data_IF_310653385887
#
_entry.id   IF_310653385887
#
_cell.length_a   1.000
_cell.length_b   1.000
_cell.length_c   1.000
_cell.angle_alpha   90.00
_cell.angle_beta   90.00
_cell.angle_gamma   90.00
#
_symmetry.space_group_name_H-M   'P 1'
#
loop_
_entity.id
_entity.type
_entity.pdbx_description
1 polymer ?
#
# COMPACT_ATOMS: atom_id res chain seq x y z
N UNK A 1 -3.32 7.90 -10.01
CA UNK A 1 -4.06 9.53 -9.52
C UNK A 1 -4.72 9.97 -10.31
N UNK A 2 -4.78 10.38 -11.38
CA UNK A 2 -5.08 11.03 -12.41
C UNK A 2 -6.74 10.53 -12.23
N UNK A 3 -6.84 9.25 -12.61
CA UNK A 3 -8.07 8.28 -12.64
C UNK A 3 -9.15 8.69 -11.62
N UNK A 4 -9.16 7.99 -9.99
CA UNK A 4 -9.35 8.41 -8.85
C UNK A 4 -9.66 10.20 -8.62
N UNK A 5 -9.07 10.68 -8.71
CA UNK A 5 -9.12 12.25 -8.56
C UNK A 5 -9.81 12.69 -9.25
N UNK A 6 -9.96 12.78 -10.54
CA UNK A 6 -11.14 13.20 -11.42
C UNK A 6 -12.71 12.60 -10.95
N UNK A 7 -12.60 11.53 -10.26
CA UNK A 7 -13.98 11.02 -10.35
C UNK A 7 -14.67 11.22 -8.50
N UNK A 8 -13.43 11.13 -7.65
CA UNK A 8 -13.62 11.10 -6.20
C UNK A 8 -13.24 12.47 -5.49
N UNK A 9 -12.62 13.60 -6.29
CA UNK A 9 -11.94 14.44 -5.66
C UNK A 9 -11.86 14.72 -4.23
N UNK A 10 -13.41 15.22 -3.82
CA UNK A 10 -13.49 15.77 -2.41
C UNK A 10 -13.53 14.45 -1.26
N UNK A 11 -12.71 13.09 -1.65
CA UNK A 11 -12.74 12.45 -0.56
C UNK A 11 -11.32 12.30 -0.78
N UNK A 12 -10.72 12.60 -1.00
CA UNK A 12 -9.01 13.00 -1.17
C UNK A 12 -8.47 14.05 0.32
N UNK A 13 -7.87 12.86 1.34
CA UNK A 13 -7.48 13.80 2.27
C UNK A 13 -5.84 14.26 2.25
N UNK A 14 -5.13 13.14 1.91
CA UNK A 14 -3.47 13.45 1.66
C UNK A 14 -3.52 12.62 0.25
N UNK A 15 -2.26 13.58 -0.42
CA UNK A 15 -1.69 12.49 -1.36
C UNK A 15 0.07 12.37 -1.68
N UNK A 16 0.53 11.73 -1.77
CA UNK A 16 2.44 11.58 -1.87
C UNK A 16 2.89 11.40 -2.40
N UNK A 17 3.28 11.67 -3.41
CA UNK A 17 4.18 11.99 -4.56
C UNK A 17 5.54 11.54 -4.46
N UNK A 18 6.56 11.02 -5.91
CA UNK A 18 7.87 10.74 -5.98
C UNK A 18 8.18 8.73 -5.68
N UNK A 19 6.73 8.08 -5.18
CA UNK A 19 6.92 7.09 -4.84
C UNK A 19 7.27 5.72 -5.81
N UNK A 20 8.41 5.13 -5.88
CA UNK A 20 8.34 4.18 -7.33
C UNK A 20 9.42 4.46 -7.97
N UNK A 21 10.10 5.86 -7.69
CA UNK A 21 11.71 6.12 -8.84
C UNK A 21 13.02 5.23 -7.80
N UNK A 22 12.78 4.94 -6.47
CA UNK A 22 13.42 4.06 -5.98
C UNK A 22 12.98 3.19 -5.43
N UNK A 23 13.71 1.79 -4.85
CA UNK A 23 12.97 0.84 -4.23
C UNK A 23 12.27 1.11 -2.80
N UNK A 24 11.63 1.15 -2.63
CA UNK A 24 10.71 1.65 -1.27
C UNK A 24 11.34 1.21 -0.05
N UNK A 25 11.43 2.09 0.95
CA UNK A 25 12.26 2.04 2.49
C UNK A 25 11.13 1.94 2.82
N UNK A 26 12.02 1.56 4.58
CA UNK A 26 11.03 1.68 6.05
C UNK A 26 10.72 3.30 6.20
N UNK A 27 11.13 4.14 6.00
CA UNK A 27 11.19 5.11 6.16
C UNK A 27 10.22 6.00 6.06
N UNK A 28 9.99 5.53 4.02
CA UNK A 28 9.25 6.05 3.46
C UNK A 28 7.77 5.60 3.91
N UNK A 29 7.52 4.29 4.24
CA UNK A 29 6.50 3.61 4.66
C UNK A 29 5.85 4.76 6.35
N UNK A 30 7.17 4.87 7.18
CA UNK A 30 6.61 5.36 8.32
C UNK A 30 6.21 6.98 7.97
N UNK A 31 6.78 7.32 6.92
CA UNK A 31 6.36 9.06 7.07
C UNK A 31 5.26 9.25 6.33
N UNK A 32 4.70 8.15 5.44
CA UNK A 32 3.01 7.93 5.21
C UNK A 32 2.23 7.70 6.37
N UNK A 33 2.69 6.15 6.81
CA UNK A 33 1.76 6.51 8.12
C UNK A 33 1.62 7.73 8.76
N UNK A 34 2.80 8.26 9.07
CA UNK A 34 2.74 9.43 10.22
C UNK A 34 1.97 10.54 9.57
N UNK A 35 2.05 11.11 7.84
CA UNK A 35 0.95 11.67 7.72
C UNK A 35 -0.86 10.72 7.67
N UNK A 36 -0.80 9.64 7.81
CA UNK A 36 -1.98 9.11 8.05
C UNK A 36 -2.58 9.36 9.40
N UNK A 37 -1.73 9.26 10.56
CA UNK A 37 -2.24 9.45 12.02
C UNK A 37 -1.90 10.95 12.16
N UNK A 38 -1.12 12.48 11.40
CA UNK A 38 -1.44 13.21 11.82
C UNK A 38 -2.85 14.00 10.89
N UNK A 39 -3.37 13.00 10.16
CA UNK A 39 -4.69 13.63 9.84
C UNK A 39 -5.64 14.19 10.18
N UNK A 40 -5.79 13.27 11.62
CA UNK A 40 -6.61 13.96 12.68
C UNK A 40 -8.21 13.24 11.83
N UNK A 41 -8.04 12.22 11.00
CA UNK A 41 -9.24 11.34 10.78
C UNK A 41 -9.79 10.81 11.27
N UNK A 42 -10.56 10.08 12.46
CA UNK A 42 -11.20 9.12 13.22
C UNK A 42 -11.68 8.24 11.94
N UNK A 43 -10.86 6.68 11.80
CA UNK A 43 -11.72 5.82 10.97
C UNK A 43 -11.64 4.57 11.81
N UNK A 44 -13.05 3.86 11.70
CA UNK A 44 -13.85 2.77 12.19
C UNK A 44 -12.95 1.71 12.05
N UNK A 45 -12.89 1.91 10.10
CA UNK A 45 -12.08 0.75 9.12
C UNK A 45 -11.39 1.36 8.43
N UNK A 46 -10.13 0.38 8.08
CA UNK A 46 -9.32 1.14 7.01
C UNK A 46 -9.04 0.01 6.17
N UNK A 47 -8.90 0.43 4.69
CA UNK A 47 -8.29 -0.60 3.79
C UNK A 47 -7.36 -0.15 2.52
N UNK A 48 -6.27 -0.60 2.81
CA UNK A 48 -5.31 -0.48 1.73
C UNK A 48 -5.42 -1.28 0.46
N UNK A 49 -5.24 -0.47 -0.38
CA UNK A 49 -5.62 -1.62 -1.83
C UNK A 49 -4.15 -1.69 -2.67
N UNK A 50 -3.74 -2.41 -2.62
CA UNK A 50 -2.55 -2.66 -3.52
C UNK A 50 -2.49 -3.56 -4.74
N UNK A 51 -1.46 -3.98 -5.81
CA UNK A 51 -1.20 -4.88 -6.28
C UNK A 51 -0.32 -6.05 -5.56
N UNK A 52 -0.79 -7.14 -5.53
CA UNK A 52 0.06 -8.42 -4.78
C UNK A 52 0.48 -9.00 -5.82
N UNK A 53 2.13 -9.24 -5.60
CA UNK A 53 2.74 -10.03 -6.56
C UNK A 53 2.28 -11.26 -7.26
N UNK A 54 1.44 -12.36 -7.98
CA UNK A 54 1.39 -13.50 -8.12
C UNK A 54 1.94 -14.23 -9.38
N UNK A 55 2.42 -13.54 -10.17
CA UNK A 55 3.86 -14.15 -11.15
C UNK A 55 4.26 -13.09 -11.85
N UNK A 56 5.38 -13.39 -12.60
CA UNK A 56 5.99 -12.60 -13.46
C UNK A 56 5.11 -11.64 -14.75
N UNK A 57 4.10 -12.62 -15.01
CA UNK A 57 2.84 -12.09 -15.95
C UNK A 57 1.59 -11.76 -15.43
N UNK A 58 1.60 -11.95 -14.14
CA UNK A 58 -0.20 -11.53 -13.23
C UNK A 58 0.21 -11.12 -11.87
N UNK A 59 -0.42 -10.18 -11.77
CA UNK A 59 -0.77 -9.28 -10.47
C UNK A 59 -2.47 -9.37 -10.20
N UNK A 60 -2.58 -9.74 -8.40
CA UNK A 60 -3.73 -9.26 -8.34
C UNK A 60 -4.23 -8.14 -7.53
N UNK A 61 -5.25 -7.15 -7.39
CA UNK A 61 -5.40 -5.90 -7.12
C UNK A 61 -6.17 -6.53 -5.14
N UNK A 62 -5.07 -6.67 -4.42
CA UNK A 62 -5.32 -7.06 -3.12
C UNK A 62 -5.96 -6.23 -2.35
N UNK A 63 -6.66 -6.76 -1.36
CA UNK A 63 -7.06 -5.79 -0.22
C UNK A 63 -6.32 -6.01 1.33
N UNK A 64 -5.97 -4.96 2.05
CA UNK A 64 -5.30 -5.20 3.65
C UNK A 64 -6.48 -4.76 4.70
N UNK A 65 -6.55 -5.13 5.41
CA UNK A 65 -7.63 -4.40 6.44
C UNK A 65 -6.60 -3.73 7.42
N UNK A 66 -7.01 -2.73 8.00
CA UNK A 66 -6.01 -1.83 9.03
C UNK A 66 -7.34 -2.02 9.99
N UNK A 67 -7.01 -2.36 11.72
CA UNK A 67 -8.14 -2.26 12.37
C UNK A 67 -7.24 -0.94 13.31
N UNK A 68 -8.26 0.27 13.87
CA UNK A 68 -8.13 0.69 14.28
C UNK A 68 -7.48 0.32 15.95
N UNK A 69 -6.86 1.22 16.55
CA UNK A 69 -6.56 1.05 18.03
C UNK A 69 -7.93 0.40 18.71
N UNK A 70 -8.85 1.09 18.62
CA UNK A 70 -10.20 1.01 19.63
C UNK A 70 -10.21 -0.89 19.47
N UNK A 71 -10.49 -0.88 17.89
CA UNK A 71 -10.87 -2.20 17.09
C UNK A 71 -10.05 -3.49 18.20
N UNK A 72 -8.53 -2.54 18.30
CA UNK A 72 -7.57 -3.98 18.50
C UNK A 72 -8.18 -3.79 20.11
N UNK A 73 -8.32 -3.10 21.10
CA UNK A 73 -8.62 -2.80 22.35
C UNK A 73 -9.70 -3.56 23.01
N UNK A 74 -11.05 -3.64 21.58
CA UNK A 74 -11.99 -4.64 21.99
C UNK A 74 -12.11 -6.11 21.63
N UNK A 75 -11.09 -6.79 21.11
CA UNK A 75 -10.75 -8.43 20.86
C UNK A 75 -10.16 -9.37 22.43
N UNK A 76 -11.11 -9.85 22.58
CA UNK A 76 -10.94 -10.63 23.89
C UNK A 76 -9.73 -11.35 23.93
N UNK A 77 -9.35 -11.70 22.79
CA UNK A 77 -7.56 -11.99 23.02
C UNK A 77 -6.32 -11.52 23.85
N UNK A 78 -6.99 -10.16 23.82
CA UNK A 78 -5.85 -9.29 24.91
C UNK A 78 -6.23 -9.21 26.02
N UNK A 79 -7.69 -10.16 26.31
CA UNK A 79 -7.97 -10.33 27.88
C UNK A 79 -7.02 -11.38 28.25
N UNK A 80 -6.01 -12.04 27.58
CA UNK A 80 -5.00 -13.37 28.48
C UNK A 80 -3.59 -12.15 29.10
N UNK A 81 -3.45 -11.30 28.22
CA UNK A 81 -2.36 -10.87 28.38
C UNK A 81 -2.28 -9.99 29.64
N UNK A 82 -1.78 -10.00 30.42
CA UNK A 82 -2.35 -9.72 32.20
C UNK A 82 -1.52 -7.91 32.48
N UNK A 83 -0.38 -7.60 31.49
CA UNK A 83 -0.04 -6.50 31.35
C UNK A 83 0.02 -5.77 30.29
N UNK A 84 -0.67 -5.34 29.53
CA UNK A 84 -0.89 -4.39 28.16
C UNK A 84 -0.79 -2.91 28.75
N UNK A 85 0.22 -2.17 28.84
CA UNK A 85 0.23 -0.98 28.93
C UNK A 85 -0.62 -0.21 27.64
N UNK A 86 -1.59 0.82 27.93
CA UNK A 86 -2.13 1.59 26.75
C UNK A 86 -0.77 2.33 25.87
N UNK A 87 -0.20 2.77 26.48
CA UNK A 87 0.99 3.29 25.41
C UNK A 87 1.53 2.06 24.76
N UNK A 88 1.97 0.83 25.62
CA UNK A 88 2.26 -0.29 24.09
C UNK A 88 1.32 -0.68 22.96
N UNK A 89 0.45 -0.68 23.31
CA UNK A 89 -1.25 -0.70 22.19
C UNK A 89 -0.84 0.36 21.32
N UNK A 90 -0.94 1.16 21.84
CA UNK A 90 -0.34 2.65 20.77
C UNK A 90 0.69 2.21 19.97
N UNK A 91 2.01 2.36 20.41
CA UNK A 91 3.16 1.83 19.77
C UNK A 91 2.87 0.84 18.49
N UNK A 92 2.46 0.24 19.32
CA UNK A 92 2.01 -1.54 18.18
C UNK A 92 1.14 -0.96 17.17
N UNK A 93 0.25 -0.42 17.57
CA UNK A 93 -0.71 -0.33 16.46
C UNK A 93 -0.12 0.87 15.39
N UNK A 94 0.62 2.11 15.75
CA UNK A 94 1.23 2.73 14.79
C UNK A 94 2.35 2.25 13.94
N UNK A 95 3.14 1.40 14.98
CA UNK A 95 4.21 0.49 14.12
C UNK A 95 3.21 -0.35 12.91
N UNK A 96 2.24 -1.09 13.18
CA UNK A 96 1.71 -2.27 12.49
C UNK A 96 0.87 -1.33 11.56
N UNK A 97 0.53 0.10 11.86
CA UNK A 97 0.36 0.72 9.85
C UNK A 97 1.11 0.98 9.29
N UNK A 98 2.74 1.39 9.66
CA UNK A 98 3.64 1.80 8.78
C UNK A 98 4.27 0.40 8.27
N UNK A 99 3.96 -1.31 9.24
CA UNK A 99 4.62 -2.21 8.89
C UNK A 99 3.52 -2.84 7.25
N UNK A 100 2.06 -2.57 7.47
CA UNK A 100 0.89 -2.99 6.37
C UNK A 100 1.35 -1.85 5.17
N UNK A 101 1.45 -0.70 5.06
CA UNK A 101 1.89 0.07 4.64
C UNK A 101 3.41 -0.24 3.49
N UNK A 102 4.26 -0.55 4.26
CA UNK A 102 5.92 -0.91 3.42
C UNK A 102 5.13 -2.42 2.71
N UNK A 103 4.45 -3.09 3.85
CA UNK A 103 4.20 -4.40 3.06
C UNK A 103 3.56 -4.60 1.48
N UNK A 104 2.78 -3.52 1.40
CA UNK A 104 1.87 -3.40 0.55
C UNK A 104 2.51 -2.22 -0.55
N UNK A 105 3.54 -1.93 -0.40
CA UNK A 105 4.62 -0.88 -1.32
C UNK A 105 5.42 -1.86 -1.84
N UNK A 106 6.25 -2.60 -0.89
CA UNK A 106 7.12 -3.69 -1.50
C UNK A 106 6.12 -4.82 -2.77
N UNK A 107 5.17 -5.15 -2.20
CA UNK A 107 4.22 -6.02 -3.29
C UNK A 107 3.77 -4.74 -4.28
N UNK A 108 3.92 -4.00 -4.41
CA UNK A 108 3.34 -3.16 -5.45
C UNK A 108 4.20 -2.74 -6.53
N UNK A 109 5.18 -2.35 -6.00
CA UNK A 109 6.86 -2.17 -6.52
C UNK A 109 6.94 -2.99 -7.78
N UNK A 110 7.61 -4.64 -7.23
CA UNK A 110 7.15 -5.56 -7.76
C UNK A 110 6.93 -6.06 -8.85
N UNK A 111 4.95 -5.90 -8.79
CA UNK A 111 3.98 -6.15 -9.70
C UNK A 111 4.16 -5.31 -10.85
N UNK A 112 4.88 -3.87 -10.28
CA UNK A 112 4.96 -2.67 -11.55
C UNK A 112 5.56 -3.08 -12.37
N UNK A 113 7.15 -3.70 -11.16
CA UNK A 113 8.39 -3.74 -12.49
C UNK A 113 8.00 -5.36 -13.31
N UNK A 114 7.51 -6.20 -13.05
CA UNK A 114 7.27 -7.03 -14.05
C UNK A 114 6.22 -6.84 -15.21
N UNK A 115 5.12 -5.76 -14.46
CA UNK A 115 4.35 -5.52 -15.67
C UNK A 115 5.08 -5.00 -16.54
N UNK A 116 5.99 -3.58 -16.26
CA UNK A 116 6.85 -2.48 -17.49
C UNK A 116 7.69 -3.85 -17.95
N UNK A 117 8.23 -4.89 -17.65
CA UNK A 117 9.16 -5.51 -18.44
C UNK A 117 7.91 -6.59 -19.24
N UNK A 118 7.02 -6.94 -18.77
CA UNK A 118 6.36 -7.64 -19.83
C UNK A 118 5.77 -6.55 -20.84
N UNK A 119 5.43 -5.39 -20.65
CA UNK A 119 5.16 -4.46 -21.53
C UNK A 119 5.93 -4.20 -22.39
N UNK A 120 7.35 -3.80 -22.44
CA UNK A 120 8.58 -3.64 -22.94
C UNK A 120 8.87 -4.83 -24.06
N UNK A 121 8.98 -6.36 -23.44
CA UNK A 121 8.87 -7.06 -24.05
C UNK A 121 8.12 -7.53 -25.68
N UNK A 122 6.83 -7.27 -25.32
CA UNK A 122 6.12 -6.91 -25.64
C UNK A 122 5.52 -5.85 -27.06
N UNK A 123 5.93 -4.72 -26.61
CA UNK A 123 6.35 -3.50 -27.48
C UNK A 123 7.70 -3.91 -28.62
N UNK A 124 8.45 -4.22 -28.16
CA UNK A 124 9.99 -4.76 -28.97
C UNK A 124 9.32 -5.72 -29.63
N UNK A 125 8.61 -6.70 -30.00
CA UNK A 125 8.04 -7.93 -30.53
C UNK A 125 7.33 -7.17 -31.59
N UNK A 126 6.25 -6.48 -31.30
CA UNK A 126 5.73 -5.95 -31.96
C UNK A 126 6.35 -4.42 -33.10
N UNK A 127 7.35 -4.10 -32.73
CA UNK A 127 7.86 -2.77 -33.76
C UNK A 127 8.96 -3.98 -34.40
N UNK A 128 9.34 -4.70 -34.06
CA UNK A 128 10.20 -6.25 -34.45
C UNK A 128 9.42 -6.98 -35.71
N UNK A 129 8.09 -6.85 -35.71
CA UNK A 129 6.53 -6.94 -36.71
C UNK A 129 6.32 -6.25 -37.82
N UNK A 130 6.67 -4.98 -37.03
CA UNK A 130 5.95 -3.76 -38.17
C UNK A 130 7.03 -3.47 -39.18
N UNK A 131 8.61 -3.51 -38.86
CA UNK A 131 9.88 -3.46 -39.46
C UNK A 131 9.55 -4.22 -40.87
N UNK A 132 9.09 -5.45 -40.31
CA UNK A 132 9.59 -6.63 -41.33
C UNK A 132 8.60 -6.63 -42.50
N UNK A 133 7.55 -6.10 -41.98
CA UNK A 133 6.16 -5.99 -43.22
C UNK A 133 6.09 -4.76 -44.30
N UNK A 134 6.83 -4.14 -43.44
CA UNK A 134 7.15 -2.71 -44.63
C UNK A 134 8.18 -3.08 -45.41
#
# INVERSE_FOLDING_TARGET
RAGLQRVYAKHFLVSGNEIGRAPPTFADASIAAKAVLDSGFDFETGTIVFNKFKSVVSYETSKLQILPLEAIKAKEALNTYDSVDDDVLQSYSEYSLAQLIYYAMKESATSEQSSRMTAMDGASKNAGRNDRQA
#
